data_IF_318939888354
#
_entry.id   IF_318939888354
#
_cell.length_a   1.000
_cell.length_b   1.000
_cell.length_c   1.000
_cell.angle_alpha   90.00
_cell.angle_beta   90.00
_cell.angle_gamma   90.00
#
_symmetry.space_group_name_H-M   'P 1'
#
loop_
_entity.id
_entity.type
_entity.pdbx_description
1 polymer ?
#
# COMPACT_ATOMS: atom_id res chain seq x y z
N UNK A 1 -8.21 3.12 -16.71
CA UNK A 1 -6.64 3.85 -16.68
C UNK A 1 -7.56 5.20 -16.81
N UNK A 2 -5.87 6.09 -16.73
CA UNK A 2 -6.14 7.22 -17.08
C UNK A 2 -6.10 7.57 -18.30
N UNK A 3 -6.50 8.58 -18.83
CA UNK A 3 -7.03 8.99 -19.68
C UNK A 3 -5.73 9.30 -20.89
N UNK A 4 -4.52 9.52 -20.65
CA UNK A 4 -3.53 10.05 -21.08
C UNK A 4 -2.28 9.31 -20.20
N UNK A 5 -2.43 7.81 -20.61
CA UNK A 5 -1.45 7.39 -19.63
C UNK A 5 -0.16 8.12 -19.48
N UNK A 6 0.76 8.52 -18.28
CA UNK A 6 2.15 8.61 -18.11
C UNK A 6 3.45 7.36 -17.98
N UNK A 7 4.56 8.26 -18.32
CA UNK A 7 5.93 6.74 -17.49
C UNK A 7 5.42 6.59 -16.30
N UNK A 8 5.47 5.41 -15.62
CA UNK A 8 5.41 5.26 -14.42
C UNK A 8 3.89 5.17 -13.35
N UNK A 9 2.87 4.77 -14.73
CA UNK A 9 1.20 4.56 -14.71
C UNK A 9 1.30 3.44 -13.97
N UNK A 10 1.76 2.76 -14.46
CA UNK A 10 1.58 1.15 -14.26
C UNK A 10 3.11 0.72 -13.25
N UNK A 11 2.13 -0.42 -12.40
CA UNK A 11 3.37 -0.82 -11.90
C UNK A 11 3.78 -2.08 -12.63
N UNK A 12 5.42 -2.04 -12.05
CA UNK A 12 6.81 -2.74 -13.05
C UNK A 12 6.24 -4.21 -13.16
N UNK A 13 5.46 -4.60 -12.16
CA UNK A 13 4.49 -5.98 -12.31
C UNK A 13 3.33 -6.52 -12.49
N UNK A 14 2.80 -5.00 -12.85
CA UNK A 14 1.28 -5.02 -13.98
C UNK A 14 1.14 -6.21 -14.73
N UNK A 15 2.26 -6.77 -15.45
CA UNK A 15 1.78 -7.94 -16.41
C UNK A 15 2.35 -8.88 -15.52
N UNK A 16 2.42 -9.34 -14.71
CA UNK A 16 2.15 -10.63 -13.67
C UNK A 16 0.71 -11.19 -13.22
N UNK A 17 -0.04 -9.75 -13.56
CA UNK A 17 -1.57 -10.04 -12.91
C UNK A 17 -1.51 -10.88 -11.65
N UNK A 18 -2.28 -12.11 -11.72
CA UNK A 18 -2.59 -12.37 -10.38
C UNK A 18 -1.48 -13.40 -9.75
N UNK A 19 -0.26 -13.10 -10.41
CA UNK A 19 0.80 -13.53 -10.21
C UNK A 19 2.10 -12.63 -9.35
N UNK A 20 1.41 -11.67 -9.37
CA UNK A 20 2.33 -10.29 -8.59
C UNK A 20 3.12 -10.41 -7.78
N UNK A 21 2.39 -11.25 -6.55
CA UNK A 21 2.82 -12.15 -5.29
C UNK A 21 4.58 -12.63 -5.33
N UNK A 22 4.75 -12.95 -6.80
CA UNK A 22 5.92 -13.63 -6.40
C UNK A 22 7.16 -12.58 -6.61
N UNK A 23 6.74 -11.53 -6.69
CA UNK A 23 7.70 -10.34 -6.32
C UNK A 23 8.37 -10.76 -5.10
N UNK A 24 7.65 -10.99 -4.09
CA UNK A 24 7.97 -10.86 -2.69
C UNK A 24 8.68 -12.30 -2.68
N UNK A 25 8.85 -13.25 -3.65
CA UNK A 25 9.52 -14.67 -3.69
C UNK A 25 10.87 -14.48 -2.80
N UNK A 26 11.84 -13.64 -3.76
CA UNK A 26 12.88 -13.98 -2.87
C UNK A 26 13.64 -13.68 -1.50
N UNK A 27 12.21 -12.80 -1.06
CA UNK A 27 12.42 -12.98 0.14
C UNK A 27 11.80 -13.62 1.44
N UNK A 28 10.73 -14.06 0.73
CA UNK A 28 10.21 -15.29 1.27
C UNK A 28 11.32 -16.41 1.79
N UNK A 29 12.02 -16.83 0.35
CA UNK A 29 13.15 -17.99 0.24
C UNK A 29 13.79 -17.50 1.13
N UNK A 30 14.58 -16.32 1.08
CA UNK A 30 15.27 -15.96 1.81
C UNK A 30 15.65 -16.40 3.48
N UNK A 31 13.97 -16.16 3.78
CA UNK A 31 13.39 -16.17 5.12
C UNK A 31 13.19 -17.41 5.11
N UNK A 32 12.86 -18.49 4.56
CA UNK A 32 12.95 -19.44 4.82
C UNK A 32 14.66 -20.29 4.91
N UNK A 33 15.29 -19.70 4.50
CA UNK A 33 16.74 -20.03 4.37
C UNK A 33 16.96 -20.25 5.40
N UNK A 34 17.12 -18.81 5.68
CA UNK A 34 17.60 -18.06 7.95
C UNK A 34 17.07 -19.33 8.49
N UNK A 35 15.62 -19.68 8.25
CA UNK A 35 15.32 -19.90 9.71
C UNK A 35 15.75 -21.48 9.37
N UNK A 36 15.71 -22.46 7.99
CA UNK A 36 16.58 -23.86 8.37
C UNK A 36 18.01 -23.56 8.65
N UNK A 37 18.81 -22.44 8.27
CA UNK A 37 19.99 -22.69 8.71
C UNK A 37 20.70 -22.34 10.01
N UNK A 38 19.85 -21.08 10.45
CA UNK A 38 20.08 -20.87 11.76
C UNK A 38 18.94 -21.00 13.19
N UNK A 39 18.09 -21.90 12.83
CA UNK A 39 16.91 -21.85 13.41
C UNK A 39 16.06 -20.52 13.94
N UNK A 40 14.41 -20.30 14.03
CA UNK A 40 14.19 -19.42 14.80
C UNK A 40 13.98 -18.13 15.47
N UNK A 41 15.43 -18.98 16.68
CA UNK A 41 15.71 -18.01 17.55
C UNK A 41 16.64 -17.43 16.64
N UNK A 42 17.52 -17.36 15.88
CA UNK A 42 18.24 -15.95 15.27
C UNK A 42 17.83 -15.01 14.65
N UNK A 43 16.18 -14.92 14.56
CA UNK A 43 15.66 -13.66 13.97
C UNK A 43 15.55 -12.38 14.75
N UNK A 44 16.65 -11.89 14.21
CA UNK A 44 15.78 -10.03 15.33
C UNK A 44 14.46 -9.73 15.09
N UNK A 45 14.25 -9.22 16.28
CA UNK A 45 12.57 -8.50 15.98
C UNK A 45 12.04 -7.86 14.55
N UNK A 46 13.22 -7.11 14.26
CA UNK A 46 12.89 -6.48 13.44
C UNK A 46 12.63 -7.27 11.41
N UNK A 47 13.34 -8.05 11.54
CA UNK A 47 13.46 -9.12 10.41
C UNK A 47 11.81 -9.79 10.62
N UNK A 48 11.86 -10.58 11.67
CA UNK A 48 10.20 -10.84 12.27
C UNK A 48 8.77 -10.14 12.13
N UNK A 49 8.71 -9.29 11.80
CA UNK A 49 7.82 -8.14 12.26
C UNK A 49 7.46 -7.79 10.93
N UNK A 50 8.47 -8.11 10.05
CA UNK A 50 7.85 -7.75 8.80
C UNK A 50 7.25 -8.46 7.97
N UNK A 51 7.14 -9.68 7.89
CA UNK A 51 5.78 -9.94 7.09
C UNK A 51 4.18 -9.99 7.73
N UNK A 52 4.27 -10.28 9.09
CA UNK A 52 3.25 -9.79 9.71
C UNK A 52 2.67 -8.61 9.68
N UNK A 53 3.30 -7.71 9.48
CA UNK A 53 3.11 -6.61 9.39
C UNK A 53 2.53 -6.37 8.11
N UNK A 54 2.97 -6.57 7.24
CA UNK A 54 2.63 -7.02 5.75
C UNK A 54 1.00 -7.60 5.27
N UNK A 55 1.19 -8.41 6.12
CA UNK A 55 -0.29 -9.09 6.12
C UNK A 55 -0.95 -8.89 7.14
N UNK A 56 -1.05 -8.34 7.91
CA UNK A 56 -2.05 -7.06 8.32
C UNK A 56 -2.19 -6.11 8.42
N UNK A 57 -1.55 -5.29 7.09
CA UNK A 57 -2.18 -4.35 6.07
C UNK A 57 -2.83 -4.93 5.39
N UNK A 58 -2.63 -5.66 4.78
CA UNK A 58 -3.50 -6.43 3.64
C UNK A 58 -5.11 -6.95 4.38
N UNK A 59 -4.74 -7.63 5.33
CA UNK A 59 -6.30 -7.82 6.13
C UNK A 59 -7.21 -6.77 6.80
N UNK A 60 -6.40 -5.67 7.28
CA UNK A 60 -6.77 -4.32 8.07
C UNK A 60 -7.81 -4.05 6.78
N UNK A 61 -7.15 -3.39 5.18
CA UNK A 61 -7.41 -3.18 4.20
C UNK A 61 -8.59 -3.81 3.88
N UNK A 62 -8.50 -5.26 3.76
CA UNK A 62 -9.46 -6.07 3.47
C UNK A 62 -10.88 -5.83 4.11
N UNK A 63 -10.83 -5.71 5.47
CA UNK A 63 -11.72 -5.35 6.70
C UNK A 63 -12.87 -4.14 6.00
N UNK A 64 -11.96 -2.83 5.88
CA UNK A 64 -12.29 -1.78 5.67
C UNK A 64 -13.32 -1.82 4.53
N UNK A 65 -12.21 -2.28 3.38
CA UNK A 65 -13.53 -2.32 2.15
C UNK A 65 -14.54 -3.29 2.02
N UNK A 66 -14.64 -4.17 2.76
CA UNK A 66 -15.87 -4.95 3.02
C UNK A 66 -16.92 -4.51 3.94
N UNK A 67 -16.51 -3.60 4.84
CA UNK A 67 -17.29 -2.98 5.63
C UNK A 67 -18.18 -1.37 5.02
N UNK A 68 -17.02 -1.05 3.81
CA UNK A 68 -17.04 0.22 3.12
C UNK A 68 -19.11 -0.26 2.10
N UNK A 69 -18.24 -1.29 1.49
CA UNK A 69 -19.70 -2.31 0.75
C UNK A 69 -20.48 -2.72 1.18
N UNK A 70 -20.19 -3.15 2.37
CA UNK A 70 -21.97 -3.71 3.44
C UNK A 70 -22.49 -2.36 3.50
N UNK A 71 -22.26 -1.15 3.77
CA UNK A 71 -22.69 0.27 4.10
C UNK A 71 -23.25 0.82 2.91
N UNK A 72 -22.55 0.50 1.84
CA UNK A 72 -22.94 1.40 0.27
C UNK A 72 -24.38 0.40 0.13
N UNK A 73 -24.59 -1.35 0.13
CA UNK A 73 -25.08 -1.77 -0.17
C UNK A 73 -26.50 -2.11 0.97
N UNK A 74 -26.56 -1.41 2.21
CA UNK A 74 -27.48 -1.33 2.83
C UNK A 74 -27.68 -0.08 2.92
N UNK A 75 -27.14 1.06 3.15
CA UNK A 75 -27.53 2.34 3.70
C UNK A 75 -28.99 2.97 2.42
N UNK A 76 -29.77 3.41 3.29
CA UNK A 76 -31.19 4.22 2.60
C UNK A 76 -30.57 5.35 2.14
N UNK A 77 -29.28 6.60 2.60
CA UNK A 77 -29.44 7.71 2.36
C UNK A 77 -27.33 7.40 1.72
N UNK A 78 -27.66 7.25 0.56
CA UNK A 78 -26.26 7.29 0.09
C UNK A 78 -26.36 8.55 -0.92
N UNK A 79 -24.74 9.11 -0.68
CA UNK A 79 -24.99 10.51 -1.31
C UNK A 79 -24.84 10.43 -2.96
N UNK A 80 -24.66 9.10 -3.61
CA UNK A 80 -24.91 8.83 -5.02
C UNK A 80 -25.33 7.65 -5.06
N UNK A 81 -26.86 7.81 -5.40
CA UNK A 81 -27.55 6.36 -5.91
C UNK A 81 -27.29 5.30 -7.03
N UNK A 82 -26.14 5.04 -6.46
CA UNK A 82 -25.59 3.99 -7.68
C UNK A 82 -24.70 2.57 -6.47
N UNK A 83 -24.84 1.46 -6.92
CA UNK A 83 -24.05 0.44 -6.65
C UNK A 83 -22.89 0.18 -6.96
N UNK A 84 -21.70 -0.31 -6.57
CA UNK A 84 -20.38 -0.92 -6.70
C UNK A 84 -20.97 -1.68 -7.74
N UNK A 85 -20.30 -1.61 -9.41
CA UNK A 85 -20.46 -1.93 -10.50
C UNK A 85 -18.94 -3.16 -10.71
N UNK A 86 -18.54 -3.85 -11.61
CA UNK A 86 -17.73 -4.72 -11.68
C UNK A 86 -16.50 -4.12 -12.54
N UNK A 87 -16.83 -3.08 -13.24
CA UNK A 87 -15.68 -2.18 -13.97
C UNK A 87 -15.11 -1.73 -12.73
N UNK A 88 -15.44 -0.81 -12.18
CA UNK A 88 -14.94 -0.21 -10.82
C UNK A 88 -13.85 -1.40 -9.89
N UNK A 89 -14.60 -2.66 -9.86
CA UNK A 89 -14.11 -3.45 -8.71
C UNK A 89 -12.87 -3.82 -9.50
N UNK A 90 -12.37 -3.77 -10.58
CA UNK A 90 -11.43 -4.47 -11.78
C UNK A 90 -10.82 -3.38 -11.61
N UNK A 91 -11.03 -1.91 -12.08
CA UNK A 91 -9.95 -0.83 -11.76
C UNK A 91 -9.66 -0.71 -10.38
N UNK A 92 -10.11 -1.23 -9.25
CA UNK A 92 -9.32 -0.62 -8.14
C UNK A 92 -8.63 -2.16 -7.40
N UNK A 93 -8.92 -3.48 -8.33
CA UNK A 93 -8.19 -4.75 -7.92
C UNK A 93 -6.91 -4.26 -7.32
N UNK A 94 -6.57 -3.68 -7.98
CA UNK A 94 -4.46 -3.18 -7.77
C UNK A 94 -4.13 -2.46 -6.49
N UNK A 95 -4.88 -2.79 -5.29
CA UNK A 95 -4.69 -2.07 -4.01
C UNK A 95 -3.95 -2.74 -3.63
N UNK A 96 -3.26 -3.65 -3.52
CA UNK A 96 -2.24 -4.71 -2.44
C UNK A 96 -1.20 -4.34 -3.40
N UNK A 97 -0.87 -3.40 -4.31
CA UNK A 97 0.37 -3.38 -4.77
C UNK A 97 1.38 -2.60 -4.29
N UNK A 98 0.69 -1.30 -3.28
CA UNK A 98 1.72 -0.81 -2.18
C UNK A 98 2.03 -1.56 -1.49
N UNK A 99 1.27 -2.37 -0.75
CA UNK A 99 1.60 -3.51 -0.09
C UNK A 99 3.21 -4.80 -0.24
N UNK A 100 2.86 -5.01 -1.31
CA UNK A 100 4.10 -5.87 -2.27
C UNK A 100 5.77 -4.76 -2.38
N UNK A 101 4.96 -3.16 -2.66
CA UNK A 101 6.00 -2.38 -3.00
C UNK A 101 6.94 -1.92 -1.53
N UNK A 102 6.00 -1.81 -0.76
CA UNK A 102 6.37 -1.76 1.32
C UNK A 102 7.19 -2.78 1.49
N UNK A 103 6.56 -4.03 1.32
CA UNK A 103 7.28 -5.01 1.60
C UNK A 103 9.10 -5.43 1.08
N UNK A 104 9.06 -5.02 -0.01
CA UNK A 104 10.51 -4.89 -0.99
C UNK A 104 11.16 -3.73 -0.28
N UNK A 105 10.83 -2.42 -0.25
CA UNK A 105 11.40 -1.58 0.65
C UNK A 105 12.14 -1.76 1.84
N UNK A 106 11.06 -2.54 2.92
CA UNK A 106 11.65 -2.92 4.11
C UNK A 106 12.65 -4.38 4.14
N UNK A 107 12.34 -5.24 2.75
CA UNK A 107 13.38 -6.36 3.02
C UNK A 107 14.85 -5.94 2.52
N UNK A 108 14.66 -4.68 1.56
CA UNK A 108 15.81 -3.72 0.86
C UNK A 108 16.49 -3.15 2.06
N UNK A 109 15.82 -2.44 2.75
CA UNK A 109 16.29 -1.28 3.81
C UNK A 109 17.13 -2.34 5.07
N UNK A 110 16.41 -3.53 5.65
CA UNK A 110 17.12 -4.65 6.08
C UNK A 110 18.82 -4.83 5.61
N UNK A 111 18.42 -5.29 4.23
CA UNK A 111 19.92 -5.71 3.41
C UNK A 111 20.91 -4.47 3.99
N UNK A 112 20.48 -3.51 3.68
CA UNK A 112 21.13 -2.25 2.90
C UNK A 112 21.21 -1.26 4.02
N UNK A 113 20.70 -1.31 5.11
CA UNK A 113 20.88 -0.16 6.31
C UNK A 113 21.75 -1.04 7.39
N UNK A 114 22.42 0.14 7.89
CA UNK A 114 23.60 -0.80 9.07
C UNK A 114 22.47 -0.73 9.84
N UNK A 115 23.18 -1.48 10.90
CA UNK A 115 22.42 -1.84 12.59
C UNK A 115 20.74 -1.76 12.25
N UNK A 116 19.76 -2.29 11.29
CA UNK A 116 18.31 -2.42 11.04
C UNK A 116 17.93 -3.39 12.21
N UNK A 117 19.23 -4.50 12.15
CA UNK A 117 19.03 -5.68 12.98
C UNK A 117 18.99 -5.56 14.69
N UNK A 118 19.40 -4.51 14.54
CA UNK A 118 19.81 -3.65 16.31
C UNK A 118 18.97 -2.91 16.84
N UNK A 119 17.78 -2.80 16.34
CA UNK A 119 16.68 -1.60 16.36
C UNK A 119 15.63 -2.09 17.52
N UNK A 120 15.14 -1.04 18.72
CA UNK A 120 13.99 -1.70 19.32
C UNK A 120 12.97 -2.15 18.94
N UNK A 121 12.21 -2.67 18.93
CA UNK A 121 10.75 -2.68 18.90
C UNK A 121 10.22 -1.69 18.97
N UNK A 122 10.16 -0.99 20.31
CA UNK A 122 9.64 0.26 20.89
C UNK A 122 10.28 1.82 21.38
N UNK A 123 10.57 2.69 20.40
CA UNK A 123 10.80 3.77 20.95
C UNK A 123 10.14 4.84 21.03
N UNK A 124 9.50 5.68 22.19
CA UNK A 124 8.25 6.37 22.43
C UNK A 124 9.11 7.82 21.70
N UNK A 125 10.30 8.23 22.14
CA UNK A 125 11.19 9.59 21.08
C UNK A 125 10.89 8.98 19.47
N UNK A 126 11.20 7.76 18.72
CA UNK A 126 10.53 7.45 17.33
C UNK A 126 9.41 8.08 17.37
N UNK A 127 8.33 7.05 17.65
CA UNK A 127 6.92 7.39 17.31
C UNK A 127 6.63 9.09 17.47
N UNK A 128 7.30 9.61 18.18
CA UNK A 128 7.00 11.37 18.70
C UNK A 128 6.87 11.61 17.24
N UNK A 129 8.64 11.90 17.05
CA UNK A 129 9.16 12.10 15.88
C UNK A 129 8.92 11.69 14.60
N UNK A 130 8.49 10.31 14.40
CA UNK A 130 7.47 10.21 13.13
C UNK A 130 6.33 10.56 13.34
N UNK A 131 5.27 10.94 14.19
CA UNK A 131 4.31 11.64 14.34
C UNK A 131 4.34 13.14 13.50
N UNK A 132 5.42 14.07 14.28
CA UNK A 132 5.52 15.07 13.96
C UNK A 132 6.01 14.83 12.06
N UNK A 133 7.18 14.36 12.18
CA UNK A 133 7.39 13.98 10.65
C UNK A 133 6.11 14.14 9.70
N UNK A 134 5.33 13.39 10.04
CA UNK A 134 3.53 12.98 9.53
C UNK A 134 2.94 13.96 8.85
N UNK A 135 2.94 14.54 10.67
CA UNK A 135 1.69 15.88 10.78
C UNK A 135 2.31 17.47 9.93
N UNK A 136 3.63 17.47 9.91
CA UNK A 136 4.14 18.27 9.56
C UNK A 136 4.61 18.15 7.47
N UNK A 137 5.70 17.63 7.55
CA UNK A 137 5.99 17.90 6.03
C UNK A 137 5.37 16.85 5.22
N UNK A 138 5.39 15.56 5.48
CA UNK A 138 4.18 14.55 5.27
C UNK A 138 3.04 15.37 4.57
N UNK A 139 2.04 15.83 5.82
CA UNK A 139 0.98 16.23 4.90
C UNK A 139 0.82 17.50 4.49
N UNK A 140 2.08 18.09 4.50
CA UNK A 140 2.66 19.38 3.69
C UNK A 140 2.62 19.20 1.84
N UNK A 141 3.84 17.88 2.19
CA UNK A 141 3.70 17.62 0.17
C UNK A 141 3.12 16.91 0.17
N UNK A 142 2.25 15.97 0.48
CA UNK A 142 0.84 15.70 -0.33
C UNK A 142 -0.01 16.37 -0.16
N UNK A 143 -0.44 17.59 0.43
CA UNK A 143 -1.49 18.80 -0.15
C UNK A 143 -1.16 18.99 -1.22
N UNK A 144 0.62 19.57 -1.91
CA UNK A 144 1.00 20.11 -2.91
C UNK A 144 0.76 19.39 -4.00
N UNK A 145 1.34 18.06 -3.81
CA UNK A 145 1.67 17.26 -4.72
C UNK A 145 0.00 16.80 -5.11
N UNK A 146 -0.64 16.97 -4.31
CA UNK A 146 -2.37 16.04 -4.48
C UNK A 146 -2.92 17.78 -5.57
N UNK A 147 -2.68 18.73 -4.87
CA UNK A 147 -2.97 19.96 -5.95
C UNK A 147 -2.47 19.81 -7.31
N UNK A 148 -1.19 19.98 -7.36
CA UNK A 148 -0.37 19.44 -8.95
C UNK A 148 -1.06 18.25 -9.63
N UNK A 149 -1.79 17.44 -9.39
CA UNK A 149 -2.03 16.34 -10.03
C UNK A 149 -3.12 16.23 -10.49
N UNK A 150 -3.78 17.76 -10.09
CA UNK A 150 -5.09 18.43 -10.58
C UNK A 150 -4.89 19.36 -11.50
N UNK A 151 -3.64 19.29 -12.28
CA UNK A 151 -3.13 20.29 -13.03
C UNK A 151 -3.62 19.51 -14.48
N UNK A 152 -4.00 20.01 -15.29
CA UNK A 152 -4.85 19.32 -16.53
C UNK A 152 -3.66 18.37 -17.01
N UNK A 153 -2.24 18.77 -17.49
CA UNK A 153 -1.05 18.15 -17.64
C UNK A 153 -0.88 16.34 -17.04
N UNK A 154 -0.90 16.99 -15.24
CA UNK A 154 -0.67 15.22 -14.64
C UNK A 154 -2.06 14.94 -14.43
N UNK A 155 -3.06 16.02 -14.18
CA UNK A 155 -4.95 14.95 -14.06
C UNK A 155 -4.86 13.78 -15.39
N UNK A 156 -4.97 14.44 -16.31
CA UNK A 156 -5.22 13.66 -17.46
C UNK A 156 -3.91 11.65 -17.24
N UNK A 157 -2.99 12.20 -16.80
CA UNK A 157 -1.51 10.86 -16.92
C UNK A 157 -1.96 10.33 -15.79
N UNK A 158 -2.25 10.95 -14.70
CA UNK A 158 -2.06 10.42 -13.54
C UNK A 158 -3.25 10.26 -12.39
N UNK A 159 -3.92 10.85 -12.39
CA UNK A 159 -5.03 11.20 -11.53
C UNK A 159 -6.81 11.32 -11.90
N UNK A 160 -7.18 11.41 -13.14
CA UNK A 160 -8.07 10.96 -14.17
C UNK A 160 -8.79 9.71 -13.67
N UNK A 161 -7.92 9.27 -13.64
CA UNK A 161 -8.43 7.05 -13.21
C UNK A 161 -8.73 7.61 -11.60
N UNK A 162 -8.64 8.00 -10.75
CA UNK A 162 -9.11 7.91 -9.79
C UNK A 162 -10.52 8.55 -8.90
N UNK A 163 -10.59 9.99 -10.11
CA UNK A 163 -11.83 10.48 -10.27
C UNK A 163 -13.17 9.53 -11.25
N UNK A 164 -12.48 8.35 -11.63
CA UNK A 164 -13.22 7.71 -12.26
C UNK A 164 -14.57 6.78 -11.18
N UNK A 165 -13.93 6.38 -9.97
CA UNK A 165 -14.64 5.80 -9.40
C UNK A 165 -16.01 6.80 -8.56
N UNK A 166 -17.03 6.58 -8.74
CA UNK A 166 -18.49 7.07 -8.33
C UNK A 166 -18.60 6.32 -6.87
N UNK A 167 -18.73 4.73 -6.81
CA UNK A 167 -18.82 4.61 -5.45
C UNK A 167 -17.54 4.55 -4.69
N UNK A 168 -17.17 5.74 -3.65
CA UNK A 168 -16.10 5.73 -3.14
C UNK A 168 -15.97 4.46 -2.01
N UNK A 169 -14.73 4.21 -1.99
CA UNK A 169 -14.35 2.86 -1.08
C UNK A 169 -12.84 3.61 -0.13
N UNK A 170 -12.36 2.79 0.91
CA UNK A 170 -11.34 2.86 1.15
C UNK A 170 -9.72 2.94 0.58
N UNK A 171 -9.90 2.29 -0.55
CA UNK A 171 -9.14 1.79 -1.80
C UNK A 171 -8.99 2.93 -2.92
N UNK A 172 -9.50 3.89 -2.72
CA UNK A 172 -10.38 4.41 -4.01
C UNK A 172 -9.61 5.57 -3.56
N UNK A 173 -9.27 6.55 -2.71
CA UNK A 173 -8.56 7.23 -2.01
C UNK A 173 -6.97 6.71 -2.48
N UNK A 174 -6.48 7.26 -3.61
CA UNK A 174 -4.81 6.68 -4.27
C UNK A 174 -4.18 7.78 -4.60
#
# INVERSE_FOLDING_TARGET
MATRPGPLTEWPWQWMGSFKYLVLAPAALHTVHRVASKGWRDLDPAYTIMLPALLMRMIHNQIWISLSRYQTARRKHLIVDRSLDFEQVDRERSWDDQIIFNGLLFYLAYATVPNVSLMPVWRTHGVIIIVLLHMGPVEFLYYWFHRALHHHFLYSRYHSHHHASIVTEPITCK
#
